data_IF_939855733405
#
_entry.id   IF_939855733405
#
_cell.length_a   1.000
_cell.length_b   1.000
_cell.length_c   1.000
_cell.angle_alpha   90.00
_cell.angle_beta   90.00
_cell.angle_gamma   90.00
#
_symmetry.space_group_name_H-M   'P 1'
#
loop_
_entity.id
_entity.type
_entity.pdbx_description
1 polymer ?
#
# COMPACT_ATOMS: atom_id res chain seq x y z
N UNK A 1 -4.32 -16.00 -11.17
CA UNK A 1 -5.14 -15.85 -10.02
C UNK A 1 -4.18 -14.97 -8.85
N UNK A 2 -3.14 -14.52 -9.31
CA UNK A 2 -2.56 -13.40 -8.94
C UNK A 2 -1.41 -13.20 -10.44
N UNK A 3 -1.44 -12.71 -11.89
CA UNK A 3 -0.81 -12.48 -12.64
C UNK A 3 0.52 -12.21 -12.63
N UNK A 4 1.13 -13.73 -12.34
CA UNK A 4 2.18 -13.85 -11.78
C UNK A 4 3.43 -14.41 -13.85
N UNK A 5 4.67 -13.36 -14.28
CA UNK A 5 5.45 -13.93 -15.16
C UNK A 5 5.85 -15.13 -15.32
N UNK A 6 5.27 -16.21 -14.09
CA UNK A 6 5.72 -17.86 -14.15
C UNK A 6 5.58 -18.33 -12.86
N UNK A 7 5.35 -20.13 -12.92
CA UNK A 7 5.21 -20.81 -11.79
C UNK A 7 5.59 -20.78 -10.74
N UNK A 8 7.10 -20.27 -10.54
CA UNK A 8 8.02 -19.73 -9.17
C UNK A 8 6.90 -18.44 -8.86
N UNK A 9 6.94 -17.38 -9.46
CA UNK A 9 6.29 -16.22 -9.02
C UNK A 9 4.81 -16.36 -8.73
N UNK A 10 3.85 -16.96 -9.21
CA UNK A 10 2.60 -17.38 -9.36
C UNK A 10 2.81 -18.25 -7.35
N UNK A 11 3.70 -19.16 -7.31
CA UNK A 11 3.97 -19.60 -6.23
C UNK A 11 4.42 -18.87 -4.63
N UNK A 12 5.08 -17.78 -4.91
CA UNK A 12 5.85 -17.19 -4.31
C UNK A 12 4.23 -15.89 -4.10
N UNK A 13 3.54 -15.32 -4.99
CA UNK A 13 2.36 -14.86 -4.43
C UNK A 13 1.16 -14.90 -3.95
N UNK A 14 1.17 -16.79 -4.22
CA UNK A 14 0.10 -17.37 -3.42
C UNK A 14 0.65 -17.43 -2.49
N UNK A 15 1.66 -17.70 -1.72
CA UNK A 15 2.56 -18.29 -0.36
C UNK A 15 2.21 -16.38 0.78
N UNK A 16 2.43 -15.66 -0.28
CA UNK A 16 1.99 -14.04 0.14
C UNK A 16 0.76 -13.96 0.98
N UNK A 17 -0.01 -14.30 -0.44
CA UNK A 17 -1.90 -14.03 -0.06
C UNK A 17 -2.06 -15.18 1.09
N UNK A 18 -1.60 -16.27 1.01
CA UNK A 18 -2.00 -17.15 2.33
C UNK A 18 -1.06 -16.53 3.70
N UNK A 19 -0.51 -16.06 3.24
CA UNK A 19 0.10 -15.38 4.92
C UNK A 19 -0.50 -14.11 5.36
N UNK A 20 -1.19 -13.26 4.21
CA UNK A 20 -1.75 -12.30 4.35
C UNK A 20 -3.41 -12.49 5.20
N UNK A 21 -3.72 -13.82 4.63
CA UNK A 21 -4.99 -14.68 4.93
C UNK A 21 -4.96 -14.58 6.89
N UNK A 22 -3.74 -15.08 7.56
CA UNK A 22 -3.84 -14.87 8.58
C UNK A 22 -3.81 -13.82 9.43
N UNK A 23 -3.79 -12.49 8.82
CA UNK A 23 -4.36 -11.56 9.62
C UNK A 23 -5.24 -10.68 9.49
N UNK A 24 -6.10 -9.66 10.57
CA UNK A 24 -6.99 -9.14 10.43
C UNK A 24 -7.16 -7.95 9.30
N UNK A 25 -7.68 -7.63 8.85
CA UNK A 25 -8.19 -6.54 7.80
C UNK A 25 -8.38 -5.31 8.62
N UNK A 26 -7.04 -4.32 8.27
CA UNK A 26 -7.54 -2.86 8.54
C UNK A 26 -8.47 -2.28 8.17
N UNK A 27 -9.37 -1.93 8.52
CA UNK A 27 -10.54 -1.47 7.86
C UNK A 27 -10.45 -0.14 7.39
N UNK A 28 -11.16 1.05 6.25
CA UNK A 28 -11.45 1.97 5.76
C UNK A 28 -12.74 2.97 6.38
N UNK A 29 -11.89 3.42 7.37
CA UNK A 29 -12.81 4.38 8.19
C UNK A 29 -12.72 5.93 7.75
N UNK A 30 -12.85 6.65 8.68
CA UNK A 30 -12.97 8.25 8.22
C UNK A 30 -11.81 8.71 8.45
N UNK A 31 -11.36 8.19 9.30
CA UNK A 31 -9.53 8.44 9.30
C UNK A 31 -8.79 8.23 8.63
N UNK A 32 -9.13 6.94 8.08
CA UNK A 32 -8.17 6.74 6.75
C UNK A 32 -8.80 7.36 5.39
N UNK A 33 -10.07 7.95 5.49
CA UNK A 33 -10.36 8.61 4.42
C UNK A 33 -9.87 9.79 4.34
N UNK A 34 -9.88 10.43 5.16
CA UNK A 34 -8.92 12.07 5.76
C UNK A 34 -7.36 12.10 5.27
N UNK A 35 -7.04 10.83 5.53
CA UNK A 35 -5.50 10.70 5.52
C UNK A 35 -5.12 10.62 4.02
N UNK A 36 -6.29 10.10 3.56
CA UNK A 36 -6.18 9.50 2.05
C UNK A 36 -6.89 10.79 1.21
N UNK A 37 -7.62 11.83 1.33
CA UNK A 37 -7.75 12.86 0.73
C UNK A 37 -6.21 13.91 0.79
N UNK A 38 -5.52 13.77 2.22
CA UNK A 38 -4.40 15.02 2.37
C UNK A 38 -3.74 14.66 1.21
N UNK A 39 -2.97 12.62 1.51
CA UNK A 39 -1.99 12.28 1.04
C UNK A 39 -2.04 12.52 -0.99
N UNK A 40 -3.73 12.25 -1.39
CA UNK A 40 -4.02 12.96 -2.85
C UNK A 40 -3.61 14.09 -3.27
N UNK A 41 -4.14 15.27 -1.80
CA UNK A 41 -3.96 16.16 -2.24
C UNK A 41 -2.54 16.74 -2.56
N UNK A 42 -1.39 16.38 -1.36
CA UNK A 42 0.10 16.54 -1.73
C UNK A 42 0.61 15.88 -2.91
N UNK A 43 -0.37 14.77 -3.61
CA UNK A 43 0.41 14.04 -4.77
C UNK A 43 0.44 14.91 -5.91
N UNK A 44 -0.65 15.46 -6.11
CA UNK A 44 -1.13 16.34 -6.84
C UNK A 44 -0.54 17.46 -7.27
N UNK A 45 -0.08 18.20 -6.23
CA UNK A 45 0.78 19.05 -5.43
C UNK A 45 2.07 19.42 -6.25
N UNK A 46 2.74 17.83 -5.69
CA UNK A 46 3.70 17.28 -6.35
C UNK A 46 3.73 17.13 -7.78
N UNK A 47 2.60 17.45 -8.50
CA UNK A 47 2.54 16.33 -9.71
C UNK A 47 2.89 15.09 -9.99
N UNK A 48 3.29 14.03 -8.73
CA UNK A 48 3.05 12.67 -8.82
C UNK A 48 1.72 12.15 -9.10
N UNK A 49 1.99 11.16 -10.00
CA UNK A 49 0.83 10.02 -10.33
C UNK A 49 -0.11 9.18 -9.50
N UNK A 50 -1.20 9.23 -8.57
CA UNK A 50 -1.97 8.71 -7.64
C UNK A 50 -2.66 7.04 -8.13
N UNK A 51 -1.56 6.30 -7.58
CA UNK A 51 -2.29 5.01 -7.99
C UNK A 51 -3.23 4.63 -6.98
N UNK A 52 -4.76 4.49 -7.65
CA UNK A 52 -6.01 4.53 -6.94
C UNK A 52 -5.78 3.46 -5.34
N UNK A 53 -5.26 2.29 -5.45
CA UNK A 53 -5.42 1.32 -5.05
C UNK A 53 -4.25 1.20 -3.74
N UNK A 54 -3.19 1.60 -4.14
CA UNK A 54 -1.64 2.15 -3.56
C UNK A 54 -2.13 3.26 -2.36
N UNK A 55 -2.61 4.25 -3.15
CA UNK A 55 -2.43 5.44 -2.21
C UNK A 55 -3.91 5.15 -1.08
N UNK A 56 -5.00 4.00 -0.92
CA UNK A 56 -5.55 3.27 0.03
C UNK A 56 -4.44 2.80 0.65
N UNK A 57 -3.56 2.24 0.85
CA UNK A 57 -2.94 1.25 1.25
C UNK A 57 -2.07 2.12 2.26
N UNK A 58 -1.44 3.46 1.94
CA UNK A 58 -0.73 4.07 1.66
C UNK A 58 -1.49 5.10 3.40
N UNK A 59 -2.59 5.51 2.35
CA UNK A 59 -3.72 6.26 3.93
C UNK A 59 -4.11 5.60 4.86
N UNK A 60 -4.15 4.24 4.66
CA UNK A 60 -4.47 3.58 6.11
C UNK A 60 -3.24 3.26 6.99
N UNK A 61 -1.79 3.52 6.27
CA UNK A 61 -0.43 3.29 6.85
C UNK A 61 -0.02 4.17 8.05
N UNK A 62 -0.80 5.38 7.16
CA UNK A 62 -0.59 7.06 7.73
C UNK A 62 -1.36 7.23 8.71
N UNK A 63 -2.85 6.27 8.72
CA UNK A 63 -3.92 6.68 9.74
C UNK A 63 -3.44 5.81 10.57
N UNK A 64 -2.93 5.04 11.04
CA UNK A 64 -2.58 4.09 11.93
C UNK A 64 -1.27 4.16 12.64
N UNK A 65 -0.47 5.19 11.97
CA UNK A 65 0.90 5.45 12.26
C UNK A 65 2.12 4.15 12.33
N UNK A 66 2.01 3.59 10.52
CA UNK A 66 2.64 2.20 10.70
C UNK A 66 2.95 2.13 9.66
N UNK A 67 4.61 1.17 9.50
CA UNK A 67 5.08 1.60 8.15
C UNK A 67 4.45 0.30 7.41
N UNK A 68 4.60 0.72 5.94
CA UNK A 68 4.59 -0.26 4.51
C UNK A 68 5.47 -1.35 4.28
N UNK A 69 5.47 -2.07 4.99
CA UNK A 69 6.43 -3.26 4.13
C UNK A 69 6.16 -4.04 2.95
N UNK A 70 6.95 -3.79 1.95
CA UNK A 70 6.76 -4.18 0.26
C UNK A 70 8.40 -4.29 -0.33
N UNK A 71 7.84 -4.90 -1.33
CA UNK A 71 9.32 -5.76 -2.60
C UNK A 71 8.80 -4.67 -3.62
N UNK A 72 8.34 -3.60 -3.53
CA UNK A 72 8.19 -2.51 -4.82
C UNK A 72 8.74 -1.04 -4.61
N UNK A 73 9.50 -0.33 -5.00
CA UNK A 73 9.94 1.05 -4.47
C UNK A 73 8.27 2.48 -4.73
N UNK A 74 6.94 1.43 -5.55
CA UNK A 74 6.18 2.61 -5.76
C UNK A 74 5.76 3.37 -4.85
N UNK A 75 6.10 3.38 -3.13
CA UNK A 75 5.50 3.64 -2.33
C UNK A 75 6.73 4.87 -1.85
N UNK A 76 7.92 4.89 -2.41
CA UNK A 76 8.93 5.60 -1.73
C UNK A 76 8.76 7.22 -2.09
N UNK A 77 8.56 7.55 -2.87
CA UNK A 77 7.62 8.80 -3.41
C UNK A 77 6.50 9.60 -3.04
N UNK A 78 5.95 8.88 -2.01
CA UNK A 78 4.49 9.19 -1.35
C UNK A 78 4.96 9.88 -0.12
N UNK A 79 4.23 11.00 0.22
CA UNK A 79 4.67 11.98 1.52
C UNK A 79 4.05 11.18 2.77
N UNK A 80 5.22 11.65 3.67
CA UNK A 80 4.33 10.76 5.12
C UNK A 80 4.36 9.46 4.91
N UNK A 81 4.55 8.61 4.22
CA UNK A 81 4.38 7.30 3.94
C UNK A 81 6.02 6.53 4.71
N UNK A 82 6.04 6.35 6.13
CA UNK A 82 6.78 5.11 6.41
C UNK A 82 6.68 4.22 5.47
N UNK A 83 8.33 3.41 5.08
CA UNK A 83 8.64 2.36 4.28
C UNK A 83 9.69 1.47 4.66
N UNK A 84 8.94 0.21 4.70
CA UNK A 84 10.19 -0.72 4.74
C UNK A 84 10.30 -1.55 3.66
N UNK A 85 11.36 -1.58 2.61
CA UNK A 85 12.05 -2.89 1.56
C UNK A 85 12.44 -3.62 1.79
N UNK A 86 11.58 -5.30 1.57
CA UNK A 86 12.28 -6.58 1.96
C UNK A 86 12.66 -6.98 0.30
#
# INVERSE_FOLDING_TARGET
>A
MLQASGPEAAARRLSTYQLAQRFEPLGIDEAVSEAWALLVSKLRAAKLRVPINDSWIAATAVAHGIAILTQDNDYAAMPDVEVITI
#
